data_IF_362018648802
#
_entry.id   IF_362018648802
#
_cell.length_a   1.000
_cell.length_b   1.000
_cell.length_c   1.000
_cell.angle_alpha   90.00
_cell.angle_beta   90.00
_cell.angle_gamma   90.00
#
_symmetry.space_group_name_H-M   'P 1'
#
loop_
_entity.id
_entity.type
_entity.pdbx_description
1 polymer ?
#
# COMPACT_ATOMS: atom_id res chain seq x y z
N UNK A 1 2.75 -19.10 2.86
CA UNK A 1 3.57 -18.82 4.32
C UNK A 1 3.04 -17.95 5.39
N UNK A 2 3.27 -19.55 6.27
CA UNK A 2 2.14 -19.44 7.28
C UNK A 2 2.94 -18.24 8.67
N UNK A 3 3.61 -17.32 8.23
CA UNK A 3 4.16 -16.73 9.31
C UNK A 3 3.13 -14.85 8.55
N UNK A 4 2.79 -14.81 7.64
CA UNK A 4 2.35 -13.81 7.20
C UNK A 4 0.58 -13.57 7.26
N UNK A 5 0.07 -12.81 7.68
CA UNK A 5 -1.30 -12.15 7.66
C UNK A 5 -1.09 -11.28 6.68
N UNK A 6 -2.19 -10.96 5.49
CA UNK A 6 -2.70 -9.77 5.09
C UNK A 6 -3.77 -9.63 4.41
N UNK A 7 -4.32 -8.73 3.63
CA UNK A 7 -5.11 -8.47 2.83
C UNK A 7 -5.46 -7.07 1.85
N UNK A 8 -6.23 -6.89 1.48
CA UNK A 8 -7.22 -5.59 1.07
C UNK A 8 -8.30 -5.57 1.15
N UNK A 9 -9.05 -5.19 1.93
CA UNK A 9 -9.89 -5.13 2.82
C UNK A 9 -11.37 -4.40 1.53
N UNK A 10 -12.48 -4.44 1.94
CA UNK A 10 -13.54 -4.03 1.47
C UNK A 10 -14.45 -3.19 1.88
N UNK A 11 -15.15 -2.57 1.64
CA UNK A 11 -16.04 -1.74 2.48
C UNK A 11 -16.93 -2.18 3.59
N UNK A 12 -16.95 -3.41 3.40
CA UNK A 12 -17.65 -4.66 4.71
C UNK A 12 -16.61 -4.91 5.46
N UNK A 13 -15.34 -4.77 5.48
CA UNK A 13 -14.69 -5.33 6.38
C UNK A 13 -14.23 -4.24 7.27
N UNK A 14 -14.54 -4.77 8.62
CA UNK A 14 -13.50 -4.04 9.74
C UNK A 14 -12.54 -4.61 10.39
N UNK A 15 -11.36 -4.17 9.72
CA UNK A 15 -10.04 -4.70 9.75
C UNK A 15 -9.49 -4.29 10.84
N UNK A 16 -9.76 -2.85 11.58
CA UNK A 16 -9.63 -2.86 13.12
C UNK A 16 -10.18 -3.82 14.08
N UNK A 17 -10.72 -4.30 13.95
CA UNK A 17 -11.73 -5.36 14.66
C UNK A 17 -11.29 -6.71 14.71
N UNK A 18 -10.19 -6.88 13.49
CA UNK A 18 -9.33 -8.00 13.48
C UNK A 18 -8.35 -7.76 14.44
N UNK A 19 -7.76 -7.07 14.89
CA UNK A 19 -6.05 -7.08 15.58
C UNK A 19 -5.90 -5.86 16.50
N UNK A 20 -5.91 -6.53 17.79
CA UNK A 20 -5.12 -5.45 18.81
C UNK A 20 -4.11 -4.65 18.40
N UNK A 21 -3.28 -5.34 18.20
CA UNK A 21 -1.59 -4.22 17.34
C UNK A 21 -1.87 -4.10 16.36
N UNK A 22 -2.86 -3.25 15.31
CA UNK A 22 -2.93 -2.45 14.46
C UNK A 22 -1.96 -1.56 14.61
N UNK A 23 -1.10 -1.03 13.38
CA UNK A 23 -0.46 0.11 13.59
C UNK A 23 -1.18 0.92 11.87
N UNK A 24 -0.81 1.91 12.07
CA UNK A 24 -1.22 2.77 11.15
C UNK A 24 -0.92 4.15 11.46
N UNK A 25 -0.97 5.19 10.59
CA UNK A 25 -0.72 6.74 9.95
C UNK A 25 -1.49 7.54 9.78
N UNK A 26 -1.09 8.68 10.25
CA UNK A 26 -2.18 9.73 9.57
C UNK A 26 -1.25 9.97 8.52
N UNK A 27 -2.04 9.70 7.52
CA UNK A 27 -1.81 9.66 6.14
C UNK A 27 -1.69 11.03 5.51
N UNK A 28 -0.71 11.52 5.06
CA UNK A 28 -0.66 13.15 4.04
C UNK A 28 -0.18 13.07 2.85
N UNK A 29 -0.09 12.12 2.19
CA UNK A 29 0.09 11.97 0.60
C UNK A 29 1.30 12.24 0.24
N UNK A 30 2.31 11.66 1.29
CA UNK A 30 3.71 12.37 1.54
C UNK A 30 4.57 10.72 0.67
N UNK A 31 5.73 11.01 0.57
CA UNK A 31 7.11 9.58 0.68
C UNK A 31 7.60 9.21 1.92
N UNK A 32 6.89 9.80 2.69
CA UNK A 32 7.33 9.27 4.15
C UNK A 32 7.43 7.72 4.49
N UNK A 33 8.00 7.10 4.76
CA UNK A 33 7.62 5.63 5.56
C UNK A 33 8.36 5.54 7.15
N UNK A 34 7.51 5.11 7.92
CA UNK A 34 7.91 4.81 9.48
C UNK A 34 7.90 3.67 9.45
N UNK A 35 8.51 3.16 10.54
CA UNK A 35 8.83 2.16 10.95
C UNK A 35 7.87 1.31 12.30
N UNK A 36 7.44 0.71 11.97
CA UNK A 36 6.25 0.19 13.24
C UNK A 36 7.20 -0.36 14.43
N UNK A 37 8.11 -1.28 14.64
CA UNK A 37 8.99 -1.78 15.50
C UNK A 37 7.61 -2.48 16.56
N UNK A 38 6.97 -3.41 16.09
CA UNK A 38 5.99 -3.52 17.06
C UNK A 38 5.39 -2.73 17.99
N UNK A 39 5.08 -1.32 17.64
CA UNK A 39 3.59 -0.27 18.31
C UNK A 39 2.67 -0.64 17.61
N UNK A 40 1.62 -0.15 18.31
CA UNK A 40 0.35 -0.24 17.65
C UNK A 40 -0.02 1.34 17.66
N UNK A 41 -1.50 1.42 17.27
CA UNK A 41 -2.09 2.99 17.44
C UNK A 41 -1.75 3.52 15.89
N UNK A 42 -1.71 4.81 16.07
CA UNK A 42 -1.63 6.13 15.28
C UNK A 42 -0.02 6.51 15.35
N UNK A 43 0.69 5.74 14.64
CA UNK A 43 2.23 6.31 15.04
C UNK A 43 2.57 7.22 14.31
N UNK A 44 2.05 8.74 13.55
CA UNK A 44 2.59 9.64 13.17
C UNK A 44 1.75 9.99 12.02
N UNK A 45 2.54 11.15 11.43
CA UNK A 45 2.31 11.21 9.64
C UNK A 45 3.61 10.54 8.99
N UNK A 46 2.77 9.91 8.16
CA UNK A 46 3.25 9.23 6.68
C UNK A 46 2.57 8.44 5.92
N UNK A 47 3.22 8.07 5.19
CA UNK A 47 1.88 7.11 3.88
C UNK A 47 2.63 6.10 3.82
N UNK A 48 3.59 5.38 4.38
CA UNK A 48 4.16 3.99 4.26
C UNK A 48 4.59 3.71 5.72
N UNK A 49 4.21 2.21 6.26
CA UNK A 49 4.58 1.46 6.86
C UNK A 49 5.27 -0.06 7.02
N UNK A 50 6.49 -0.06 7.89
CA UNK A 50 7.79 -1.00 7.74
C UNK A 50 7.09 -2.02 9.06
N UNK A 51 7.51 -3.03 8.74
CA UNK A 51 7.23 -4.11 10.14
C UNK A 51 8.06 -5.43 10.47
N UNK A 52 8.82 -5.84 11.18
CA UNK A 52 8.90 -7.32 11.04
C UNK A 52 8.89 -7.83 12.41
N UNK A 53 8.36 -7.27 13.58
CA UNK A 53 7.96 -7.92 14.38
C UNK A 53 6.92 -8.85 14.69
N UNK A 54 7.33 -9.74 15.17
CA UNK A 54 5.99 -10.99 15.68
C UNK A 54 4.49 -10.25 16.13
N UNK A 55 4.32 -10.77 15.79
CA UNK A 55 2.49 -10.75 15.86
C UNK A 55 1.76 -9.17 15.94
N UNK A 56 3.28 -8.40 15.18
CA UNK A 56 2.57 -7.06 14.75
C UNK A 56 2.18 -7.08 13.40
N UNK A 57 1.11 -5.85 13.13
CA UNK A 57 0.09 -6.09 12.08
C UNK A 57 0.49 -4.36 11.64
N UNK A 58 0.67 -3.45 10.54
CA UNK A 58 0.09 -2.48 9.96
C UNK A 58 -0.69 -2.51 8.67
N UNK A 59 -1.40 -1.43 8.45
CA UNK A 59 -2.08 -1.12 7.45
C UNK A 59 -2.16 0.82 7.19
N UNK A 60 -2.13 0.95 5.90
CA UNK A 60 -2.94 1.88 5.41
C UNK A 60 -4.85 2.09 4.80
N UNK A 61 -5.33 3.03 4.95
CA UNK A 61 -6.24 3.60 4.58
C UNK A 61 -6.85 3.97 3.02
N UNK A 62 -7.69 3.30 2.45
CA UNK A 62 -7.50 4.11 1.03
C UNK A 62 -9.58 4.12 0.96
N UNK A 63 -9.33 5.38 -0.07
CA UNK A 63 -10.75 5.34 -1.11
C UNK A 63 -9.74 5.83 -2.42
N UNK A 64 -10.04 4.92 -3.29
CA UNK A 64 -9.23 5.36 -4.81
C UNK A 64 -7.53 5.41 -4.77
N UNK A 65 -6.83 6.13 -3.73
CA UNK A 65 -5.33 6.04 -3.80
C UNK A 65 -5.29 4.05 -3.84
N UNK A 66 -4.05 3.92 -4.20
CA UNK A 66 -3.57 2.15 -4.57
C UNK A 66 -3.29 2.18 -3.38
N UNK A 67 -3.51 1.46 -3.11
CA UNK A 67 -2.86 0.66 -1.57
C UNK A 67 -1.77 -0.57 -2.21
N UNK A 68 -0.71 -0.47 -1.91
CA UNK A 68 0.69 -1.51 -2.01
C UNK A 68 0.88 -2.46 -0.83
N UNK A 69 1.10 -3.60 -1.00
CA UNK A 69 1.41 -4.44 0.52
C UNK A 69 3.19 -4.90 -0.59
N UNK A 70 3.88 -4.70 0.60
CA UNK A 70 5.22 -5.55 0.53
C UNK A 70 5.72 -6.56 1.39
N UNK A 71 6.38 -7.83 0.68
CA UNK A 71 6.58 -8.68 1.51
C UNK A 71 7.68 -9.53 1.04
N UNK A 72 8.63 -9.50 2.37
CA UNK A 72 10.07 -10.22 2.05
C UNK A 72 10.26 -11.49 2.70
N UNK A 73 9.84 -12.10 2.30
CA UNK A 73 9.77 -13.89 3.03
C UNK A 73 10.96 -14.40 4.10
N UNK A 74 12.02 -14.11 3.43
CA UNK A 74 13.66 -14.43 3.78
C UNK A 74 13.98 -13.57 5.47
N UNK A 75 13.50 -12.44 5.52
CA UNK A 75 13.65 -11.64 6.06
C UNK A 75 12.36 -11.09 7.45
N UNK A 76 11.26 -11.88 7.12
CA UNK A 76 9.78 -11.87 7.47
C UNK A 76 9.30 -10.91 8.28
N UNK A 77 9.49 -10.03 6.49
CA UNK A 77 9.12 -8.14 6.94
C UNK A 77 8.32 -7.67 5.94
N UNK A 78 7.64 -7.08 6.48
CA UNK A 78 6.38 -6.06 5.42
C UNK A 78 6.18 -4.95 5.42
N UNK A 79 5.59 -4.40 4.19
CA UNK A 79 5.42 -3.12 4.50
C UNK A 79 4.18 -2.47 4.07
N UNK A 80 3.27 -1.85 4.33
CA UNK A 80 1.88 -1.17 3.98
C UNK A 80 1.89 0.01 3.20
N UNK A 81 1.34 0.33 1.75
CA UNK A 81 2.04 1.98 1.32
C UNK A 81 0.59 2.32 0.59
N UNK A 82 0.65 3.76 1.19
CA UNK A 82 -0.56 4.10 0.50
C UNK A 82 -0.18 5.01 -0.49
N UNK A 83 -0.45 4.78 -1.85
CA UNK A 83 0.24 5.10 -3.19
C UNK A 83 -0.56 6.44 -3.30
N UNK A 84 -1.28 7.12 -3.35
CA UNK A 84 -1.99 8.64 -4.05
C UNK A 84 -1.07 9.37 -5.06
N UNK A 85 -1.32 9.99 -5.96
CA UNK A 85 -0.86 10.62 -7.22
C UNK A 85 0.30 11.55 -6.63
N UNK A 86 0.30 11.89 -5.32
CA UNK A 86 1.57 13.18 -4.71
C UNK A 86 2.69 11.88 -3.94
N UNK A 87 2.20 11.20 -3.72
CA UNK A 87 3.06 10.02 -3.00
C UNK A 87 3.90 9.36 -4.38
N UNK A 88 2.64 8.40 -5.28
CA UNK A 88 3.65 7.88 -6.13
C UNK A 88 4.53 9.06 -6.59
N UNK A 89 4.34 10.39 -7.43
CA UNK A 89 4.99 11.01 -8.02
C UNK A 89 6.48 11.67 -7.50
N UNK A 90 6.03 11.62 -5.82
CA UNK A 90 7.27 11.61 -5.04
C UNK A 90 8.36 10.19 -4.49
N UNK A 91 7.71 8.77 -5.29
CA UNK A 91 8.54 7.97 -5.36
C UNK A 91 8.73 7.05 -3.84
N UNK A 92 7.02 7.28 -3.42
CA UNK A 92 6.76 6.24 -1.97
C UNK A 92 6.91 4.69 -1.74
N UNK A 93 6.90 4.54 -3.25
CA UNK A 93 7.13 2.76 -3.10
C UNK A 93 8.81 2.54 -3.54
N UNK A 94 9.23 3.08 -3.81
CA UNK A 94 10.86 3.15 -3.85
C UNK A 94 11.59 3.32 -2.32
N UNK A 95 11.05 4.35 -1.75
CA UNK A 95 11.15 4.68 -0.19
C UNK A 95 10.76 3.66 0.26
N UNK A 96 9.62 2.89 0.37
CA UNK A 96 9.22 1.50 1.41
C UNK A 96 10.42 0.44 0.98
N UNK A 97 10.87 0.07 -0.50
CA UNK A 97 12.12 -0.69 -0.34
C UNK A 97 13.22 -0.41 0.25
N UNK A 98 13.31 1.12 -0.13
CA UNK A 98 14.61 0.83 0.61
C UNK A 98 14.43 1.11 1.90
N UNK A 99 13.65 1.63 2.67
CA UNK A 99 13.34 1.02 4.14
C UNK A 99 13.49 0.06 4.68
N UNK A 100 12.93 -1.10 3.67
CA UNK A 100 12.83 -2.54 4.33
C UNK A 100 14.85 -3.01 3.84
N UNK A 101 15.31 -2.57 2.64
CA UNK A 101 16.31 -2.69 2.47
C UNK A 101 17.19 -2.33 3.66
N UNK A 102 17.13 -0.77 4.51
CA UNK A 102 18.06 -0.23 5.03
C UNK A 102 17.41 -0.89 6.72
N UNK A 103 16.61 -1.46 6.89
CA UNK A 103 16.28 -1.84 8.14
C UNK A 103 16.21 -3.53 8.56
N UNK A 104 16.17 -3.91 7.62
CA UNK A 104 15.65 -5.87 7.55
C UNK A 104 16.89 -6.03 6.60
N UNK A 105 17.62 -5.60 6.20
CA UNK A 105 18.57 -6.20 5.07
C UNK A 105 17.49 -7.04 3.75
N UNK A 106 16.30 -6.50 3.33
CA UNK A 106 15.86 -7.13 2.59
C UNK A 106 16.61 -6.71 1.13
N UNK A 107 16.65 -7.39 -0.09
CA UNK A 107 17.22 -7.36 -1.31
C UNK A 107 15.88 -7.23 -1.84
N UNK A 108 15.83 -6.15 -2.64
CA UNK A 108 14.52 -6.01 -3.84
C UNK A 108 14.22 -6.62 -4.60
N UNK A 109 15.29 -7.86 -5.05
CA UNK A 109 14.80 -8.61 -5.78
C UNK A 109 13.86 -10.22 -4.99
N UNK A 110 13.85 -10.06 -3.91
CA UNK A 110 13.45 -11.34 -2.88
C UNK A 110 12.03 -10.46 -2.24
N UNK A 111 11.40 -9.47 -2.66
CA UNK A 111 10.13 -8.96 -2.64
C UNK A 111 8.67 -9.19 -3.30
N UNK A 112 7.70 -9.90 -2.75
CA UNK A 112 7.03 -9.32 -3.11
C UNK A 112 6.01 -8.33 -2.79
N UNK A 113 5.49 -7.59 -4.01
CA UNK A 113 4.54 -6.81 -4.28
C UNK A 113 3.21 -6.86 -4.35
N UNK A 114 2.01 -6.84 -4.01
CA UNK A 114 1.34 -7.03 -4.38
C UNK A 114 0.28 -5.54 -4.27
N UNK A 115 -0.30 -5.16 -5.44
CA UNK A 115 -0.96 -3.34 -5.72
C UNK A 115 -2.55 -4.07 -5.37
N UNK A 116 -3.09 -3.20 -4.80
CA UNK A 116 -4.58 -3.53 -4.50
C UNK A 116 -5.11 -3.22 -4.61
N UNK A 117 -6.54 -2.62 -4.78
CA UNK A 117 -7.47 -1.79 -5.50
C UNK A 117 -7.38 -0.36 -5.41
N UNK A 118 -7.71 -0.06 -6.24
CA UNK A 118 -7.44 1.48 -6.05
C UNK A 118 -8.36 2.58 -7.29
N UNK A 119 -8.49 3.21 -7.76
CA UNK A 119 -8.89 3.82 -8.76
C UNK A 119 -8.32 3.55 -10.41
N UNK A 120 -9.24 2.67 -10.94
CA UNK A 120 -8.01 2.40 -12.46
C UNK A 120 -7.95 3.90 -13.72
N UNK A 121 -7.53 3.31 -14.68
CA UNK A 121 -7.13 4.72 -16.00
C UNK A 121 -8.99 4.64 -16.67
N UNK A 122 -9.52 3.67 -16.19
CA UNK A 122 -10.70 3.53 -16.88
C UNK A 122 -11.50 5.01 -16.17
N UNK A 123 -11.00 5.41 -15.02
CA UNK A 123 -12.33 6.11 -13.68
C UNK A 123 -11.43 7.63 -13.69
N UNK A 124 -10.20 7.57 -14.00
CA UNK A 124 -8.77 8.11 -12.87
C UNK A 124 -8.82 9.31 -14.18
N UNK A 125 -9.57 10.18 -14.76
CA UNK A 125 -9.12 11.75 -15.25
C UNK A 125 -8.53 12.47 -14.57
N UNK A 126 -7.41 13.04 -14.97
CA UNK A 126 -6.57 14.55 -13.82
C UNK A 126 -6.32 15.07 -14.83
N UNK A 127 -6.17 16.23 -14.21
CA UNK A 127 -5.81 18.05 -15.03
C UNK A 127 -4.31 17.59 -14.86
N UNK A 128 -3.85 19.15 -16.10
CA UNK A 128 -2.68 19.00 -16.59
C UNK A 128 -1.53 18.95 -15.83
N UNK A 129 -2.05 19.67 -13.96
CA UNK A 129 -0.93 19.54 -13.51
C UNK A 129 -0.53 18.26 -12.58
N UNK A 130 -1.36 17.31 -12.57
CA UNK A 130 -1.41 15.86 -12.27
C UNK A 130 -0.72 15.31 -13.23
N UNK A 131 -0.79 15.20 -14.60
CA UNK A 131 -0.64 14.68 -15.75
C UNK A 131 0.97 14.93 -15.80
N UNK A 132 1.38 15.87 -15.73
CA UNK A 132 2.84 16.49 -16.09
C UNK A 132 4.00 15.68 -14.62
N UNK A 133 3.18 15.27 -13.24
CA UNK A 133 3.97 14.92 -12.41
C UNK A 133 4.30 13.75 -13.39
N UNK A 134 3.65 13.11 -14.23
CA UNK A 134 3.95 11.83 -14.75
C UNK A 134 4.20 11.75 -16.31
N UNK A 135 4.77 12.80 -16.83
CA UNK A 135 5.22 12.66 -18.04
C UNK A 135 4.20 12.90 -18.87
N UNK A 136 3.26 13.15 -18.85
CA UNK A 136 1.84 13.53 -19.43
C UNK A 136 1.21 14.67 -20.14
N UNK A 137 0.67 14.77 -21.18
CA UNK A 137 0.35 16.65 -21.23
C UNK A 137 -1.44 16.39 -21.13
N UNK A 138 -1.79 17.68 -20.96
CA UNK A 138 -3.22 17.69 -20.99
C UNK A 138 -3.79 17.20 -19.87
N UNK A 139 -5.51 17.46 -20.17
CA UNK A 139 -6.29 16.26 -19.45
C UNK A 139 -6.26 15.17 -19.73
N UNK A 140 -5.84 14.03 -19.19
CA UNK A 140 -5.79 12.48 -19.32
C UNK A 140 -6.01 11.75 -18.33
N UNK A 141 -5.97 10.30 -18.47
CA UNK A 141 -6.25 9.18 -17.73
C UNK A 141 -5.08 8.86 -17.44
N UNK A 142 -5.04 8.40 -15.87
CA UNK A 142 -3.63 8.32 -15.43
C UNK A 142 -4.05 6.79 -14.66
N UNK A 143 -2.81 6.40 -15.06
CA UNK A 143 -2.57 4.82 -14.88
C UNK A 143 -1.76 4.98 -13.76
N UNK A 144 -2.33 4.84 -12.24
CA UNK A 144 -1.59 4.95 -11.02
C UNK A 144 -1.41 3.57 -10.26
N UNK A 145 -1.78 2.57 -10.61
CA UNK A 145 -1.45 1.36 -10.49
C UNK A 145 0.03 0.84 -11.21
N UNK A 146 -0.32 1.27 -12.63
CA UNK A 146 1.03 1.07 -13.57
C UNK A 146 2.26 1.75 -13.29
N UNK A 147 1.80 2.87 -12.60
CA UNK A 147 2.81 3.97 -12.45
C UNK A 147 3.89 3.78 -11.32
N UNK A 148 3.05 2.75 -10.10
CA UNK A 148 3.86 2.13 -9.12
C UNK A 148 4.25 1.47 -9.56
N UNK A 149 3.46 -0.11 -10.35
CA UNK A 149 4.19 -0.93 -10.48
C UNK A 149 5.58 -0.67 -11.56
N UNK A 150 5.84 0.11 -12.26
CA UNK A 150 7.36 0.66 -12.67
C UNK A 150 8.56 1.10 -12.03
N UNK A 151 7.73 1.71 -11.06
CA UNK A 151 8.47 2.48 -9.98
C UNK A 151 8.75 1.22 -9.18
N UNK A 152 8.36 0.21 -8.49
CA UNK A 152 8.72 -0.65 -7.65
C UNK A 152 9.86 -2.00 -8.76
N UNK A 153 9.70 -2.23 -9.89
CA UNK A 153 10.87 -2.83 -11.16
C UNK A 153 11.96 -1.70 -11.19
N UNK A 154 11.85 -0.49 -11.31
CA UNK A 154 12.93 0.60 -11.35
C UNK A 154 13.51 0.35 -9.82
N UNK A 155 13.09 -0.11 -8.82
CA UNK A 155 13.66 -0.08 -7.62
C UNK A 155 14.49 -2.16 -7.18
N UNK A 156 13.93 -2.12 -8.17
CA UNK A 156 14.70 -3.35 -8.60
C UNK A 156 14.09 -4.80 -7.85
N UNK A 157 12.84 -4.78 -7.69
CA UNK A 157 11.52 -5.72 -7.31
C UNK A 157 12.00 -6.71 -9.10
N UNK A 158 11.64 -8.04 -8.71
CA UNK A 158 11.13 -8.43 -10.09
C UNK A 158 10.50 -8.66 -10.74
N UNK A 159 10.10 -8.16 -11.73
CA UNK A 159 8.36 -8.26 -12.32
C UNK A 159 8.17 -9.18 -12.10
N UNK A 160 8.56 -9.99 -12.42
CA UNK A 160 7.15 -11.82 -12.19
C UNK A 160 7.28 -11.90 -10.48
N UNK A 161 7.34 -11.00 -9.41
CA UNK A 161 6.76 -10.66 -8.19
C UNK A 161 5.85 -9.63 -7.62
N UNK A 162 5.60 -8.82 -8.97
CA UNK A 162 4.51 -7.72 -8.84
C UNK A 162 3.35 -8.26 -9.61
N UNK A 163 2.45 -8.35 -8.45
CA UNK A 163 1.13 -9.02 -8.72
C UNK A 163 0.23 -7.62 -8.46
N UNK A 164 -1.03 -7.40 -9.23
CA UNK A 164 -1.87 -6.31 -9.22
C UNK A 164 -3.17 -6.90 -9.38
N UNK A 165 -4.03 -6.43 -8.87
CA UNK A 165 -5.61 -6.63 -8.68
C UNK A 165 -6.67 -6.44 -9.81
N UNK A 166 -5.93 -4.98 -10.23
CA UNK A 166 -7.08 -4.58 -11.78
C UNK A 166 -8.34 -4.16 -10.99
N UNK A 167 -8.61 -4.15 -9.85
CA UNK A 167 -10.13 -3.71 -9.74
C UNK A 167 -10.23 -2.12 -9.74
N UNK A 168 -11.27 -1.55 -9.89
CA UNK A 168 -11.41 0.03 -10.10
C UNK A 168 -12.44 0.08 -8.90
N UNK A 169 -11.84 0.65 -7.95
CA UNK A 169 -12.71 1.45 -6.89
C UNK A 169 -13.91 1.87 -7.01
N UNK A 170 -14.05 2.58 -7.96
CA UNK A 170 -15.07 3.65 -8.53
C UNK A 170 -16.10 2.61 -9.58
N UNK A 171 -15.85 2.10 -10.22
CA UNK A 171 -16.54 0.98 -10.90
C UNK A 171 -17.12 -0.43 -10.08
N UNK A 172 -16.84 -0.78 -8.94
CA UNK A 172 -17.14 -1.58 -7.90
C UNK A 172 -17.32 -1.02 -6.88
N UNK A 173 -18.53 -0.40 -6.65
CA UNK A 173 -19.47 0.33 -6.03
C UNK A 173 -19.93 -0.43 -4.53
N UNK A 174 -20.14 -2.05 -4.99
CA UNK A 174 -20.65 -2.92 -3.89
C UNK A 174 -19.94 -2.98 -3.16
N UNK A 175 -17.93 -3.51 -3.28
CA UNK A 175 -17.02 -3.54 -2.81
C UNK A 175 -16.50 -2.57 -2.52
N UNK A 176 -16.02 -1.41 -2.56
CA UNK A 176 -15.12 -0.54 -2.54
C UNK A 176 -15.51 0.70 -2.26
N UNK A 177 -14.99 1.68 -1.35
CA UNK A 177 -15.20 2.95 -0.90
C UNK A 177 -14.42 3.85 -2.46
N UNK A 178 -14.90 4.89 -2.52
CA UNK A 178 -14.22 5.63 -3.87
C UNK A 178 -14.77 7.15 -3.18
N UNK A 179 -13.36 7.86 -3.21
CA UNK A 179 -13.61 9.51 -2.60
C UNK A 179 -13.63 10.19 -4.07
N UNK A 180 -14.00 9.77 -5.21
CA UNK A 180 -14.06 10.47 -6.50
C UNK A 180 -16.25 10.26 -7.06
N UNK A 181 -16.03 9.25 -6.32
CA UNK A 181 -17.64 9.19 -6.22
C UNK A 181 -17.95 9.93 -4.98
N UNK A 182 -17.44 9.81 -3.89
CA UNK A 182 -18.68 9.87 -2.71
C UNK A 182 -17.97 11.38 -1.85
N UNK A 183 -17.14 11.39 -2.42
CA UNK A 183 -16.56 13.36 -1.72
C UNK A 183 -15.84 12.48 -0.65
N UNK A 184 -16.18 13.62 0.49
CA UNK A 184 -16.21 13.65 1.96
C UNK A 184 -16.82 12.61 2.65
N UNK A 185 -18.01 12.09 1.92
CA UNK A 185 -18.39 11.18 2.49
C UNK A 185 -17.97 9.61 2.21
N UNK A 186 -17.03 9.67 1.63
CA UNK A 186 -16.48 8.56 1.48
C UNK A 186 -15.81 7.85 3.01
N UNK A 187 -16.60 6.67 3.15
CA UNK A 187 -15.70 5.86 3.93
C UNK A 187 -14.34 5.49 3.29
N UNK A 188 -13.31 4.48 4.49
CA UNK A 188 -12.07 3.75 3.78
C UNK A 188 -11.94 2.14 4.14
N UNK A 189 -11.12 2.05 3.08
CA UNK A 189 -11.37 0.71 3.71
C UNK A 189 -9.94 0.35 3.38
N UNK A 190 -9.37 -0.64 4.68
CA UNK A 190 -7.89 -0.81 4.89
C UNK A 190 -7.24 -1.65 3.98
N UNK A 191 -5.91 -1.89 4.02
CA UNK A 191 -5.14 -2.64 3.74
C UNK A 191 -4.07 -3.11 4.69
N UNK A 192 -3.60 -4.14 4.44
CA UNK A 192 -2.97 -4.79 6.16
C UNK A 192 -1.75 -5.48 5.54
N UNK A 193 -0.56 -5.95 6.40
CA UNK A 193 0.27 -6.95 6.43
C UNK A 193 1.11 -7.10 7.55
N UNK A 194 1.20 -8.20 8.11
CA UNK A 194 1.78 -8.72 9.74
C UNK A 194 2.60 -9.52 9.04
N UNK A 195 3.41 -10.19 10.42
CA UNK A 195 4.20 -11.07 10.83
C UNK A 195 3.35 -12.04 12.01
N UNK A 196 2.97 -13.02 11.73
CA UNK A 196 2.40 -14.07 12.73
C UNK A 196 3.38 -15.14 13.60
N UNK A 197 3.81 -14.54 14.77
CA UNK A 197 4.37 -15.82 15.45
C UNK A 197 4.52 -17.64 14.69
N UNK A 198 5.45 -18.09 14.53
CA UNK A 198 4.78 -19.59 13.89
C UNK A 198 4.70 -20.04 15.51
N UNK A 199 3.75 -20.71 15.26
CA UNK A 199 2.72 -21.79 15.90
C UNK A 199 3.78 -22.88 16.29
N UNK A 200 4.46 -22.81 17.59
CA UNK A 200 5.22 -24.02 18.11
C UNK A 200 4.55 -25.05 18.33
N UNK A 201 4.68 -25.69 17.41
CA UNK A 201 4.00 -27.75 17.57
C UNK A 201 4.53 -27.63 18.84
N UNK A 202 4.33 -28.43 20.06
CA UNK A 202 4.66 -28.87 20.84
C UNK A 202 4.55 -30.24 20.13
#
# INVERSE_FOLDING_TARGET
MDWLVHGFGTRHADVPALFDNLATLRQIHSATCVAAEGRSGVLGPGDALTENTPDAVVAIRTADCIPILLVDERRRAVAAVHAGWRGTAAGIVQRAVEAMRERFGTRPGDVHAAIGPGIGPCCYEVGPEVAAQFGLQGRTRLDLAGANRRQLIEAGVTPGRVYASNLCTLCRREDFHSFRRDGEAAGRQFSFAGVRQALQLN
#
